data_IF_020608051064
#
_entry.id   IF_020608051064
#
_cell.length_a   1.000
_cell.length_b   1.000
_cell.length_c   1.000
_cell.angle_alpha   90.00
_cell.angle_beta   90.00
_cell.angle_gamma   90.00
#
_symmetry.space_group_name_H-M   'P 1'
#
loop_
_entity.id
_entity.type
_entity.pdbx_description
1 polymer ?
#
# COMPACT_ATOMS: atom_id res chain seq x y z
N UNK A 1 -0.60 17.99 19.99
CA UNK A 1 0.45 18.74 19.32
C UNK A 1 2.00 17.82 19.78
N UNK A 2 2.37 17.27 18.68
CA UNK A 2 3.57 16.81 18.03
C UNK A 2 4.61 17.92 18.48
N UNK A 3 5.98 17.81 19.05
CA UNK A 3 7.20 18.66 19.05
C UNK A 3 7.71 18.64 17.99
N UNK A 4 8.94 19.61 17.97
CA UNK A 4 9.91 19.32 16.51
C UNK A 4 10.99 18.10 16.00
N UNK A 5 11.34 17.81 17.68
CA UNK A 5 11.68 16.44 17.75
C UNK A 5 11.22 15.41 17.33
N UNK A 6 9.88 14.99 17.59
CA UNK A 6 8.76 13.91 17.15
C UNK A 6 8.48 13.79 15.79
N UNK A 7 8.53 15.47 15.28
CA UNK A 7 8.25 15.69 13.79
C UNK A 7 9.65 15.15 13.04
N UNK A 8 10.81 15.55 13.25
CA UNK A 8 12.43 15.27 12.81
C UNK A 8 12.23 13.36 12.98
N UNK A 9 11.83 12.85 13.79
CA UNK A 9 12.39 11.69 13.89
C UNK A 9 11.34 10.78 13.47
N UNK A 10 10.08 10.96 12.88
CA UNK A 10 8.98 10.89 12.04
C UNK A 10 9.52 10.97 10.65
N UNK A 11 10.23 11.84 10.04
CA UNK A 11 10.67 12.13 8.60
C UNK A 11 11.57 10.94 8.51
N UNK A 12 12.99 10.87 9.27
CA UNK A 12 13.79 10.16 9.21
C UNK A 12 13.09 8.44 9.29
N UNK A 13 12.24 8.05 9.69
CA UNK A 13 11.61 6.82 9.97
C UNK A 13 11.12 6.93 8.46
N UNK A 14 10.61 7.53 8.06
CA UNK A 14 9.65 7.73 6.40
C UNK A 14 10.76 7.64 5.41
N UNK A 15 11.89 8.07 5.68
CA UNK A 15 12.98 7.82 4.42
C UNK A 15 13.61 6.65 4.46
N UNK A 16 13.61 5.85 5.46
CA UNK A 16 13.61 4.19 5.34
C UNK A 16 12.72 4.10 4.76
N UNK A 17 11.30 3.84 4.03
CA UNK A 17 10.97 3.22 3.76
C UNK A 17 10.22 3.18 1.99
N UNK A 18 11.81 4.56 1.62
CA UNK A 18 11.51 5.04 -0.13
C UNK A 18 11.92 3.92 -1.05
N UNK A 19 12.77 3.12 -0.67
CA UNK A 19 13.32 2.02 -1.56
C UNK A 19 12.01 0.84 -1.40
N UNK A 20 11.29 0.35 -0.60
CA UNK A 20 10.18 -0.73 -0.94
C UNK A 20 9.06 0.52 -1.11
N UNK A 21 8.70 1.82 -0.80
CA UNK A 21 7.76 2.25 -1.51
C UNK A 21 7.79 2.23 -3.65
N UNK A 22 8.89 2.71 -3.87
CA UNK A 22 9.43 2.65 -5.33
C UNK A 22 9.23 1.00 -5.99
N UNK A 23 9.58 0.17 -4.73
CA UNK A 23 9.55 -0.80 -5.44
C UNK A 23 8.32 -1.54 -5.70
N UNK A 24 7.11 -1.25 -4.55
CA UNK A 24 5.79 -1.51 -4.56
C UNK A 24 4.67 -0.39 -5.68
N UNK A 25 5.33 0.90 -5.97
CA UNK A 25 5.30 1.40 -7.28
C UNK A 25 5.11 0.83 -8.18
N UNK A 26 6.45 0.43 -8.57
CA UNK A 26 7.37 -0.58 -9.68
C UNK A 26 5.66 -1.55 -9.96
N UNK A 27 5.72 -2.35 -9.29
CA UNK A 27 5.12 -3.83 -9.31
C UNK A 27 3.41 -3.58 -9.37
N UNK A 28 3.07 -1.90 -8.84
CA UNK A 28 1.28 -1.45 -9.54
C UNK A 28 1.26 -1.48 -10.93
N UNK A 29 2.83 -1.07 -11.17
CA UNK A 29 2.58 -0.18 -13.07
C UNK A 29 3.00 -0.94 -13.45
N UNK A 30 3.45 -2.51 -13.35
CA UNK A 30 3.89 -3.44 -13.89
C UNK A 30 2.86 -4.32 -14.49
N UNK A 31 1.95 -4.17 -13.56
CA UNK A 31 0.38 -5.47 -13.31
C UNK A 31 -0.47 -4.48 -13.95
N UNK A 32 -1.29 -5.12 -15.36
CA UNK A 32 -1.90 -4.61 -16.25
C UNK A 32 -3.74 -4.57 -15.65
N UNK A 33 -3.98 -3.20 -15.58
CA UNK A 33 -5.27 -2.93 -15.03
C UNK A 33 -6.20 -2.56 -15.65
N UNK A 34 -6.91 -2.77 -16.77
CA UNK A 34 -7.80 -2.01 -18.09
C UNK A 34 -9.18 -2.31 -17.02
N UNK A 35 -10.07 -1.39 -17.44
CA UNK A 35 -11.10 -1.75 -17.12
C UNK A 35 -12.31 -2.94 -17.56
N UNK A 36 -12.38 -3.84 -16.50
CA UNK A 36 -13.00 -4.83 -16.10
C UNK A 36 -12.26 -6.00 -15.77
N UNK A 37 -10.36 -5.62 -15.45
CA UNK A 37 -9.01 -6.51 -15.66
C UNK A 37 -8.42 -6.54 -14.67
N UNK A 38 -9.29 -5.84 -13.37
CA UNK A 38 -8.54 -5.06 -12.38
C UNK A 38 -7.97 -5.86 -11.08
N UNK A 39 -8.85 -7.61 -11.52
CA UNK A 39 -8.49 -8.54 -10.59
C UNK A 39 -6.99 -8.54 -9.71
N UNK A 40 -6.28 -8.52 -11.11
CA UNK A 40 -4.56 -9.10 -10.85
C UNK A 40 -4.54 -7.82 -9.30
N UNK A 41 -4.21 -6.40 -9.91
CA UNK A 41 -4.15 -5.73 -9.14
C UNK A 41 -4.54 -5.26 -7.56
N UNK A 42 -6.02 -6.03 -7.96
CA UNK A 42 -6.72 -5.51 -6.60
C UNK A 42 -6.35 -7.29 -5.92
N UNK A 43 -6.15 -7.87 -6.33
CA UNK A 43 -5.20 -9.32 -4.93
C UNK A 43 -4.04 -8.93 -4.84
N UNK A 44 -3.12 -7.65 -5.45
CA UNK A 44 -1.79 -7.87 -5.03
C UNK A 44 -1.90 -7.22 -4.27
N UNK A 45 -2.73 -5.75 -3.82
CA UNK A 45 -3.01 -4.94 -3.11
C UNK A 45 -3.21 -5.37 -1.72
N UNK A 46 -4.17 -6.00 -1.89
CA UNK A 46 -4.65 -7.18 -0.08
C UNK A 46 -3.59 -7.75 0.23
N UNK A 47 -3.09 -8.65 -0.75
CA UNK A 47 -1.96 -9.26 -0.04
C UNK A 47 -0.67 -8.52 0.55
N UNK A 48 -0.55 -6.90 -0.37
CA UNK A 48 0.31 -5.67 0.40
C UNK A 48 0.09 -5.58 1.68
N UNK A 49 -1.11 -5.23 2.05
CA UNK A 49 -2.16 -4.93 3.13
C UNK A 49 -1.85 -5.90 4.22
N UNK A 50 -2.27 -7.36 3.91
CA UNK A 50 -1.91 -8.14 4.63
C UNK A 50 -0.49 -8.10 5.10
N UNK A 51 0.60 -7.87 4.26
CA UNK A 51 2.18 -7.93 4.63
C UNK A 51 2.11 -6.85 5.40
N UNK A 52 1.72 -5.69 5.16
CA UNK A 52 1.80 -4.59 6.52
C UNK A 52 1.01 -4.35 7.52
N UNK A 53 0.75 -5.54 7.65
CA UNK A 53 -0.18 -5.85 8.97
C UNK A 53 -1.44 -4.87 9.45
N UNK A 54 -2.06 -5.00 8.26
CA UNK A 54 -3.09 -4.47 8.58
C UNK A 54 -4.21 -5.53 8.89
N UNK A 55 -5.36 -4.66 10.13
CA UNK A 55 -6.35 -5.53 10.95
C UNK A 55 -6.66 -6.85 10.04
N UNK A 56 -7.17 -6.14 8.99
CA UNK A 56 -8.64 -6.77 7.74
C UNK A 56 -8.09 -5.96 6.30
N UNK A 57 -7.98 -6.66 5.39
CA UNK A 57 -7.41 -6.70 3.91
C UNK A 57 -8.00 -7.48 2.85
N UNK A 58 -8.97 -7.03 2.26
CA UNK A 58 -10.70 -7.98 1.59
C UNK A 58 -10.59 -6.91 -0.49
N UNK A 59 -11.01 -7.74 -1.04
CA UNK A 59 -11.51 -7.23 -2.10
C UNK A 59 -13.12 -7.51 -1.70
N UNK A 60 -13.79 -6.28 -1.82
CA UNK A 60 -15.38 -5.96 -1.95
C UNK A 60 -15.77 -6.51 -3.27
N UNK A 61 -17.40 -6.54 -2.91
CA UNK A 61 -18.06 -6.91 -4.25
C UNK A 61 -18.32 -6.33 -5.01
N UNK A 62 -17.34 -4.95 -5.14
CA UNK A 62 -17.52 -4.30 -6.33
C UNK A 62 -16.26 -3.97 -6.78
N UNK A 63 -14.91 -5.01 -6.46
CA UNK A 63 -13.42 -5.35 -6.85
C UNK A 63 -12.87 -4.32 -6.16
N UNK A 64 -13.03 -3.36 -5.49
CA UNK A 64 -12.39 -2.59 -4.44
C UNK A 64 -10.99 -3.47 -3.65
N UNK A 65 -9.99 -3.08 -3.30
CA UNK A 65 -9.49 -3.34 -2.30
C UNK A 65 -9.45 -2.46 -1.31
N UNK A 66 -9.98 -3.56 0.06
CA UNK A 66 -10.13 -2.58 1.24
C UNK A 66 -9.62 -2.85 2.43
N UNK A 67 -8.68 -1.98 3.12
CA UNK A 67 -8.29 -2.48 4.52
C UNK A 67 -8.30 -1.40 5.43
N UNK A 68 -8.21 -1.83 7.04
CA UNK A 68 -8.60 -1.06 7.92
C UNK A 68 -7.17 -1.01 8.59
#
# INVERSE_FOLDING_TARGET
MLNDKQINQLFNSIDGFREEAVELLQKLIQIPSYSGEEQEIVEFIVKRMESYGFDEAFCDGLGNAVGR
#
